data_IF_929642772127
#
_entry.id   IF_929642772127
#
_cell.length_a   1.000
_cell.length_b   1.000
_cell.length_c   1.000
_cell.angle_alpha   90.00
_cell.angle_beta   90.00
_cell.angle_gamma   90.00
#
_symmetry.space_group_name_H-M   'P 1'
#
loop_
_entity.id
_entity.type
_entity.pdbx_description
1 polymer ?
#
# COMPACT_ATOMS: atom_id res chain seq x y z
N UNK A 1 -13.74 7.53 -12.49
CA UNK A 1 -12.43 7.39 -12.87
C UNK A 1 -12.10 9.41 -12.93
N UNK A 2 -10.84 9.84 -12.07
CA UNK A 2 -9.89 10.92 -12.37
C UNK A 2 -9.02 10.97 -13.74
N UNK A 3 -9.45 11.83 -14.65
CA UNK A 3 -8.64 12.16 -16.02
C UNK A 3 -6.90 12.35 -15.37
N UNK A 4 -6.30 11.78 -16.59
CA UNK A 4 -4.94 12.03 -16.01
C UNK A 4 -4.32 13.43 -15.75
N UNK A 5 -3.92 13.92 -14.83
CA UNK A 5 -3.17 14.71 -15.21
C UNK A 5 -1.71 14.60 -15.91
N UNK A 6 -0.75 16.10 -16.50
CA UNK A 6 0.14 15.89 -16.95
C UNK A 6 1.67 15.52 -16.18
N UNK A 7 1.74 15.68 -15.01
CA UNK A 7 1.95 14.81 -13.99
C UNK A 7 1.57 14.45 -12.95
N UNK A 8 1.54 13.32 -12.12
CA UNK A 8 1.44 12.45 -11.71
C UNK A 8 2.17 11.97 -10.37
N UNK A 9 2.27 12.14 -9.29
CA UNK A 9 3.80 11.26 -8.13
C UNK A 9 2.68 10.52 -7.80
N UNK A 10 2.91 9.52 -7.06
CA UNK A 10 2.99 8.65 -6.08
C UNK A 10 3.78 8.51 -5.11
N UNK A 11 4.08 9.02 -3.70
CA UNK A 11 4.31 8.71 -2.67
C UNK A 11 4.39 7.59 -1.60
N UNK A 12 5.33 7.20 -0.97
CA UNK A 12 5.22 5.97 0.17
C UNK A 12 5.99 6.26 1.59
N UNK A 13 6.44 6.73 2.20
CA UNK A 13 7.53 5.89 3.23
C UNK A 13 7.98 4.51 3.09
N UNK A 14 7.46 3.75 3.38
CA UNK A 14 7.26 2.46 2.95
C UNK A 14 7.63 2.00 1.67
N UNK A 15 9.07 1.19 1.78
CA UNK A 15 9.84 0.57 0.70
C UNK A 15 9.15 -0.48 0.06
N UNK A 16 8.07 -1.45 1.22
CA UNK A 16 6.92 -2.48 0.63
C UNK A 16 6.10 -2.41 -0.38
N UNK A 17 5.96 -1.03 0.04
CA UNK A 17 4.28 -0.48 -1.08
C UNK A 17 5.43 0.05 -2.07
N UNK A 18 6.38 1.17 -1.93
CA UNK A 18 6.73 1.40 -3.62
C UNK A 18 7.73 0.39 -4.39
N UNK A 19 8.01 -0.90 -3.72
CA UNK A 19 7.95 -1.93 -3.91
C UNK A 19 6.92 -2.70 -4.97
N UNK A 20 6.16 -2.45 -4.45
CA UNK A 20 5.24 -3.23 -4.93
C UNK A 20 4.47 -2.43 -5.92
N UNK A 21 4.65 -0.87 -6.28
CA UNK A 21 4.34 -0.32 -7.30
C UNK A 21 5.10 -0.12 -8.30
N UNK A 22 6.95 -0.23 -8.01
CA UNK A 22 7.37 -0.55 -9.73
C UNK A 22 7.24 -2.19 -9.67
N UNK A 23 7.14 -3.28 -9.09
CA UNK A 23 7.01 -4.37 -9.84
C UNK A 23 5.58 -4.34 -10.74
N UNK A 24 5.14 -3.94 -10.40
CA UNK A 24 3.40 -3.15 -10.94
C UNK A 24 4.02 -2.78 -12.47
N UNK A 25 4.51 -1.98 -12.27
CA UNK A 25 5.22 -1.47 -13.31
C UNK A 25 5.99 -1.58 -14.07
N UNK A 26 6.48 -2.50 -13.89
CA UNK A 26 7.88 -3.25 -14.11
C UNK A 26 7.38 -4.58 -15.46
N UNK A 27 7.06 -5.53 -14.96
CA UNK A 27 6.69 -6.67 -15.06
C UNK A 27 5.28 -6.72 -14.71
N UNK A 28 4.05 -6.49 -14.44
CA UNK A 28 2.39 -6.95 -13.84
C UNK A 28 2.06 -8.38 -14.25
N UNK A 29 2.74 -8.82 -15.34
CA UNK A 29 2.52 -10.22 -15.88
C UNK A 29 3.22 -11.48 -15.01
N UNK A 30 4.53 -10.84 -14.73
CA UNK A 30 5.13 -11.72 -13.68
C UNK A 30 4.72 -11.71 -12.43
N UNK A 31 4.00 -10.70 -11.87
CA UNK A 31 3.23 -10.23 -10.62
C UNK A 31 2.15 -11.10 -10.52
N UNK A 32 1.42 -11.23 -11.50
CA UNK A 32 0.09 -11.53 -11.23
C UNK A 32 0.22 -12.88 -11.91
N UNK A 33 1.08 -13.30 -12.16
CA UNK A 33 1.72 -14.95 -11.98
C UNK A 33 1.70 -15.22 -10.80
N UNK A 34 2.22 -14.53 -10.27
CA UNK A 34 3.12 -14.87 -8.76
C UNK A 34 1.73 -15.04 -7.91
N UNK A 35 1.01 -14.14 -8.21
CA UNK A 35 -0.42 -13.96 -7.27
C UNK A 35 -1.53 -15.09 -7.64
N UNK A 36 -1.53 -15.19 -8.49
CA UNK A 36 -2.46 -16.34 -9.50
C UNK A 36 -2.03 -17.98 -8.46
N UNK A 37 -0.63 -18.12 -8.69
CA UNK A 37 -0.43 -19.29 -8.80
C UNK A 37 0.06 -19.42 -6.78
N UNK A 38 -0.22 -18.40 -6.03
CA UNK A 38 -0.05 -18.37 -4.68
C UNK A 38 -1.35 -19.01 -4.20
N UNK A 39 -1.88 -19.49 -3.32
CA UNK A 39 -3.07 -20.62 -3.05
C UNK A 39 -3.07 -19.23 -1.40
N UNK A 40 -4.92 -19.21 -1.72
CA UNK A 40 -5.37 -18.93 -0.08
C UNK A 40 -5.64 -19.75 0.63
N UNK A 41 -4.27 -19.80 1.40
CA UNK A 41 -4.28 -20.62 2.36
C UNK A 41 -3.44 -19.99 3.75
N UNK A 42 -4.05 -20.84 5.14
CA UNK A 42 -3.46 -20.65 6.24
C UNK A 42 -1.94 -20.37 6.16
N UNK A 43 -1.36 -21.79 5.90
CA UNK A 43 0.31 -22.15 5.69
C UNK A 43 0.73 -21.10 4.98
N UNK A 44 0.48 -20.64 3.76
CA UNK A 44 0.93 -19.60 2.65
C UNK A 44 0.88 -18.27 3.39
N UNK A 45 0.16 -17.95 4.43
CA UNK A 45 -0.32 -16.44 5.03
C UNK A 45 0.99 -16.29 6.56
N UNK A 46 0.96 -18.16 7.01
CA UNK A 46 1.76 -17.91 8.27
C UNK A 46 3.06 -17.87 8.09
N UNK A 47 3.81 -18.21 6.45
CA UNK A 47 5.19 -18.40 5.96
C UNK A 47 5.56 -16.85 5.84
N UNK A 48 5.00 -15.99 5.77
CA UNK A 48 5.06 -14.81 5.41
C UNK A 48 5.55 -14.05 6.58
N UNK A 49 5.28 -14.67 7.65
CA UNK A 49 5.93 -14.18 8.91
C UNK A 49 7.46 -15.12 9.18
N UNK A 50 7.06 -15.93 9.26
CA UNK A 50 8.67 -17.63 9.05
C UNK A 50 9.66 -17.20 8.42
N UNK A 51 9.22 -17.44 7.09
CA UNK A 51 10.37 -17.17 6.29
C UNK A 51 11.52 -15.26 6.04
N UNK A 52 12.42 -15.98 5.05
CA UNK A 52 13.25 -14.84 5.02
C UNK A 52 12.08 -13.82 4.11
N UNK A 53 12.80 -12.56 4.26
CA UNK A 53 12.00 -11.57 3.55
C UNK A 53 13.37 -11.67 1.65
N UNK A 54 12.45 -12.48 0.67
CA UNK A 54 12.82 -12.50 -0.69
C UNK A 54 13.77 -11.27 -1.04
N UNK A 55 14.64 -11.75 -1.81
CA UNK A 55 16.00 -10.90 -2.35
C UNK A 55 14.87 -10.33 -3.98
N UNK A 56 14.13 -11.32 -4.76
CA UNK A 56 13.79 -10.84 -5.79
C UNK A 56 12.79 -9.96 -4.97
N UNK A 57 12.75 -8.52 -6.08
CA UNK A 57 11.32 -7.69 -5.90
C UNK A 57 10.32 -8.36 -6.01
N UNK A 58 9.99 -9.30 -6.87
CA UNK A 58 8.88 -9.41 -7.55
C UNK A 58 7.93 -10.61 -6.45
N UNK A 59 9.35 -11.31 -5.65
CA UNK A 59 8.54 -12.48 -4.75
C UNK A 59 8.30 -11.76 -3.30
N UNK A 60 8.93 -10.53 -2.96
CA UNK A 60 8.92 -9.26 -2.13
C UNK A 60 7.37 -9.03 -1.99
N UNK A 61 7.32 -8.66 -3.41
CA UNK A 61 5.64 -8.11 -3.99
C UNK A 61 4.54 -8.80 -3.51
N UNK A 62 4.70 -10.05 -3.64
CA UNK A 62 3.77 -11.11 -3.74
C UNK A 62 3.61 -11.15 -2.46
N UNK A 63 4.65 -11.33 -1.52
CA UNK A 63 4.85 -11.75 -0.42
C UNK A 63 3.78 -10.66 0.42
N UNK A 64 4.31 -9.59 -0.01
CA UNK A 64 3.64 -8.30 1.06
C UNK A 64 1.93 -8.35 0.34
N UNK A 65 1.36 -8.56 -0.87
CA UNK A 65 0.04 -8.85 -1.25
C UNK A 65 -0.64 -10.11 -0.28
N UNK A 66 0.33 -10.81 -0.06
CA UNK A 66 -0.43 -12.32 0.98
C UNK A 66 -0.61 -11.37 2.11
N UNK A 67 0.37 -10.93 2.31
CA UNK A 67 0.18 -10.32 4.20
C UNK A 67 -1.25 -9.56 4.11
N UNK A 68 -1.14 -8.42 3.43
CA UNK A 68 -2.01 -7.36 3.24
C UNK A 68 -3.65 -7.72 3.01
N UNK A 69 -3.82 -8.71 2.10
CA UNK A 69 -4.89 -9.20 1.67
C UNK A 69 -5.42 -10.62 2.70
N UNK A 70 -4.54 -11.56 2.83
CA UNK A 70 -5.06 -12.37 3.59
C UNK A 70 -5.17 -12.74 5.28
N UNK A 71 -4.67 -11.11 5.98
CA UNK A 71 -4.68 -11.09 6.94
C UNK A 71 -5.49 -9.87 7.64
N UNK A 72 -6.00 -10.39 8.79
CA UNK A 72 -7.00 -9.25 9.15
C UNK A 72 -6.14 -7.65 9.47
N UNK A 73 -7.25 -6.46 8.90
CA UNK A 73 -6.86 -5.38 9.43
C UNK A 73 -5.78 -4.67 8.27
N UNK A 74 -5.55 -5.29 7.29
CA UNK A 74 -4.54 -4.61 6.33
C UNK A 74 -3.27 -3.83 6.56
N UNK A 75 -2.47 -4.55 7.63
CA UNK A 75 -1.83 -4.13 8.39
C UNK A 75 0.01 -4.12 7.52
N UNK A 76 0.48 -3.24 7.33
CA UNK A 76 1.74 -3.41 6.54
C UNK A 76 3.00 -3.51 7.72
N UNK A 77 2.58 -3.39 8.96
CA UNK A 77 3.99 -3.69 9.86
C UNK A 77 4.03 -5.32 10.57
N UNK A 78 5.19 -5.98 10.63
CA UNK A 78 5.75 -7.03 10.83
C UNK A 78 4.96 -7.70 12.56
N UNK A 79 3.78 -7.18 12.86
CA UNK A 79 2.58 -7.64 13.70
C UNK A 79 2.08 -8.64 13.07
N UNK A 80 2.09 -9.72 13.39
CA UNK A 80 1.09 -11.03 13.12
C UNK A 80 -0.33 -10.85 13.57
N UNK A 81 -1.08 -10.69 12.53
CA UNK A 81 -2.41 -11.06 12.98
C UNK A 81 -3.25 -12.21 12.53
N UNK A 82 -4.32 -12.31 12.73
CA UNK A 82 -5.07 -13.46 12.41
C UNK A 82 -5.53 -13.81 11.02
N UNK A 83 -5.13 -14.39 10.20
CA UNK A 83 -5.69 -14.90 8.87
C UNK A 83 -7.06 -14.67 8.80
N UNK A 84 -7.30 -14.42 7.36
CA UNK A 84 -8.62 -14.45 7.20
C UNK A 84 -9.43 -15.25 6.37
N UNK A 85 -10.02 -15.74 7.38
CA UNK A 85 -11.26 -17.41 7.01
C UNK A 85 -12.75 -16.82 6.78
N UNK A 86 -13.37 -16.95 5.78
CA UNK A 86 -15.10 -17.10 5.64
C UNK A 86 -15.60 -18.29 5.99
N UNK A 87 -16.54 -17.76 7.07
CA UNK A 87 -16.78 -19.12 7.54
C UNK A 87 -18.59 -18.68 7.77
N UNK A 88 -19.29 -17.57 7.49
CA UNK A 88 -20.62 -16.87 7.54
C UNK A 88 -21.65 -17.16 6.81
N UNK A 89 -21.27 -17.35 5.27
CA UNK A 89 -21.54 -16.78 3.72
C UNK A 89 -21.57 -15.48 3.22
N UNK A 90 -21.77 -14.18 4.40
CA UNK A 90 -22.19 -13.06 3.85
C UNK A 90 -21.53 -12.80 2.76
N UNK A 91 -22.37 -11.55 2.16
CA UNK A 91 -21.84 -11.42 0.59
C UNK A 91 -21.35 -10.50 0.40
N UNK A 92 -20.66 -10.06 1.16
CA UNK A 92 -19.48 -8.75 1.40
C UNK A 92 -18.08 -9.23 1.71
N UNK A 93 -18.35 -10.38 2.03
CA UNK A 93 -16.37 -10.60 2.93
C UNK A 93 -16.33 -12.06 2.32
N UNK A 94 -15.67 -12.13 0.62
CA UNK A 94 -15.40 -13.11 0.25
C UNK A 94 -13.61 -12.83 0.11
N UNK A 95 -12.70 -13.01 1.27
CA UNK A 95 -11.37 -13.08 1.00
C UNK A 95 -10.49 -13.88 0.08
N UNK A 96 -11.43 -15.14 0.16
CA UNK A 96 -10.75 -15.76 -0.51
C UNK A 96 -10.64 -15.30 -2.42
N UNK A 97 -12.51 -14.98 -2.28
CA UNK A 97 -12.82 -14.60 -3.93
C UNK A 97 -12.19 -13.65 -4.08
N UNK A 98 -12.18 -12.03 -3.42
CA UNK A 98 -10.87 -11.01 -3.82
C UNK A 98 -9.61 -11.65 -4.10
N UNK A 99 -8.92 -12.17 -3.55
CA UNK A 99 -7.57 -12.96 -3.82
C UNK A 99 -7.70 -13.65 -5.54
N UNK A 100 -8.41 -14.15 -5.71
CA UNK A 100 -9.02 -14.43 -6.89
C UNK A 100 -9.35 -13.75 -7.91
N UNK A 101 -9.51 -12.06 -7.63
CA UNK A 101 -9.60 -11.22 -8.62
C UNK A 101 -8.35 -9.94 -8.65
N UNK A 102 -7.37 -10.67 -7.33
CA UNK A 102 -6.28 -9.44 -7.46
C UNK A 102 -5.31 -9.66 -8.72
N UNK A 103 -4.63 -10.56 -9.41
CA UNK A 103 -4.50 -10.77 -10.27
C UNK A 103 -4.99 -9.65 -11.73
N UNK A 104 -5.70 -9.59 -12.09
CA UNK A 104 -6.19 -8.37 -12.87
C UNK A 104 -6.75 -6.81 -12.28
N UNK A 105 -6.82 -7.00 -11.16
CA UNK A 105 -6.39 -5.59 -10.69
C UNK A 105 -4.95 -4.77 -10.27
N UNK A 106 -3.60 -5.88 -10.96
CA UNK A 106 -2.63 -5.83 -10.99
C UNK A 106 -2.41 -5.25 -12.28
N UNK A 107 -3.33 -5.97 -13.42
CA UNK A 107 -2.98 -5.28 -14.75
C UNK A 107 -3.51 -3.80 -14.67
N UNK A 108 -4.94 -3.05 -14.11
CA UNK A 108 -5.60 -2.30 -14.79
C UNK A 108 -4.50 -1.36 -13.55
N UNK A 109 -3.64 -1.58 -12.32
CA UNK A 109 -3.26 -0.73 -11.92
C UNK A 109 -1.71 -0.16 -12.38
N UNK A 110 -1.55 -0.88 -13.20
CA UNK A 110 0.07 -1.05 -13.93
C UNK A 110 -0.58 -0.32 -15.63
N UNK A 111 -1.47 -0.41 -15.88
CA UNK A 111 -2.20 0.82 -16.79
C UNK A 111 -2.46 2.31 -15.88
N UNK A 112 -3.12 2.47 -14.90
CA UNK A 112 -2.82 3.43 -14.53
C UNK A 112 -1.89 4.13 -13.51
N UNK A 113 -0.93 3.33 -13.63
CA UNK A 113 0.53 3.92 -13.19
C UNK A 113 1.51 4.44 -14.02
N UNK A 114 0.91 4.16 -15.69
CA UNK A 114 1.98 4.50 -16.63
C UNK A 114 1.89 5.79 -16.52
N UNK A 115 3.19 6.23 -17.00
CA UNK A 115 4.09 7.80 -16.55
C UNK A 115 3.30 8.60 -15.42
N UNK A 116 2.93 7.51 -13.88
CA UNK A 116 2.98 8.09 -12.56
C UNK A 116 4.69 8.19 -12.51
N UNK A 117 5.32 8.92 -11.32
CA UNK A 117 5.98 8.99 -11.22
C UNK A 117 6.18 8.18 -9.30
N UNK A 118 7.39 7.72 -9.40
CA UNK A 118 7.11 6.80 -7.88
C UNK A 118 8.12 7.05 -7.18
N UNK A 119 7.74 7.70 -5.85
CA UNK A 119 8.99 7.87 -4.95
C UNK A 119 8.71 7.33 -3.53
N UNK A 120 9.74 6.97 -2.65
CA UNK A 120 9.99 6.96 -1.35
C UNK A 120 10.72 7.70 -0.74
N UNK A 121 9.89 8.95 -0.39
CA UNK A 121 10.45 9.67 0.57
C UNK A 121 9.60 10.56 1.71
N UNK A 122 10.35 11.29 2.36
CA UNK A 122 9.11 12.09 3.32
C UNK A 122 7.96 12.73 2.63
N UNK A 123 7.18 12.76 3.30
CA UNK A 123 5.59 13.62 2.95
C UNK A 123 6.24 15.10 2.67
N UNK A 124 6.57 15.83 3.39
CA UNK A 124 7.10 16.82 3.94
C UNK A 124 7.73 17.39 2.97
N UNK A 125 9.56 16.63 2.49
CA UNK A 125 10.00 16.33 1.08
C UNK A 125 9.02 16.83 -0.41
N UNK A 126 8.50 15.58 -0.54
CA UNK A 126 7.72 15.93 -1.22
C UNK A 126 6.33 17.06 -1.98
N UNK A 127 5.93 17.73 -0.48
CA UNK A 127 5.15 18.87 -0.60
C UNK A 127 5.83 20.18 -0.97
N UNK A 128 7.36 19.52 -0.08
CA UNK A 128 8.00 20.95 -0.42
C UNK A 128 8.73 21.15 -2.05
N UNK A 129 8.73 20.21 -2.88
CA UNK A 129 8.76 19.85 -3.82
C UNK A 129 7.97 20.21 -5.07
N UNK A 130 6.83 20.17 -4.70
CA UNK A 130 5.98 19.93 -5.54
C UNK A 130 4.69 21.70 -5.53
N UNK A 131 5.82 22.50 -4.83
CA UNK A 131 5.04 23.39 -3.96
C UNK A 131 4.57 24.74 -4.96
N UNK A 132 3.22 24.35 -5.94
CA UNK A 132 3.24 25.54 -7.06
C UNK A 132 1.90 25.52 -7.00
N UNK A 133 0.98 26.38 -7.75
CA UNK A 133 -0.42 26.54 -7.36
C UNK A 133 -1.35 25.68 -7.91
N UNK A 134 -0.93 25.31 -9.13
CA UNK A 134 -1.39 24.25 -9.94
C UNK A 134 -1.06 22.74 -9.67
N UNK A 135 -0.53 22.46 -8.14
CA UNK A 135 -0.50 21.39 -8.02
C UNK A 135 -1.77 21.05 -6.73
N UNK A 136 -2.12 19.82 -6.96
CA UNK A 136 -3.08 19.66 -6.03
C UNK A 136 -2.40 17.92 -4.99
N UNK A 137 -2.36 18.61 -4.54
CA UNK A 137 -1.62 17.24 -3.21
C UNK A 137 -2.92 16.49 -2.79
N UNK A 138 -3.28 15.15 -2.73
CA UNK A 138 -3.99 14.57 -1.70
C UNK A 138 -3.03 13.60 -1.07
N UNK A 139 -3.74 13.62 0.39
CA UNK A 139 -3.07 13.54 1.85
C UNK A 139 -3.72 12.14 2.46
N UNK A 140 -2.88 11.25 2.75
CA UNK A 140 -3.73 10.22 3.54
C UNK A 140 -2.76 9.41 4.49
N UNK A 141 -1.85 10.51 5.34
CA UNK A 141 -1.71 9.87 6.38
C UNK A 141 -1.76 9.02 7.83
N UNK A 142 -0.96 7.84 8.12
CA UNK A 142 -1.68 7.13 8.88
C UNK A 142 -2.40 8.05 10.27
N UNK A 143 -3.34 7.77 10.63
CA UNK A 143 -4.34 8.64 11.77
C UNK A 143 -3.57 8.72 13.12
N UNK A 144 -3.66 9.53 13.66
CA UNK A 144 -3.24 10.10 15.04
C UNK A 144 -3.31 9.05 15.81
N UNK A 145 -2.71 7.84 16.32
CA UNK A 145 -2.56 7.46 17.27
C UNK A 145 -3.47 7.54 18.51
N UNK A 146 -3.82 8.60 19.10
CA UNK A 146 -5.05 8.69 20.33
C UNK A 146 -6.13 8.51 19.33
N UNK A 147 -6.41 8.91 18.02
CA UNK A 147 -7.88 8.69 17.65
C UNK A 147 -7.90 7.26 17.32
N UNK A 148 -7.11 6.34 17.46
CA UNK A 148 -7.20 5.42 17.30
C UNK A 148 -8.08 4.08 18.39
N UNK A 149 -8.86 3.07 17.82
CA UNK A 149 -8.80 2.32 19.33
C UNK A 149 -8.15 1.85 19.73
N UNK A 150 -7.85 1.53 20.80
CA UNK A 150 -6.74 1.16 21.43
C UNK A 150 -5.41 1.36 20.80
N UNK A 151 -5.36 2.50 20.72
CA UNK A 151 -4.02 2.88 20.38
C UNK A 151 -2.82 1.77 19.48
N UNK A 152 -3.46 1.15 18.57
CA UNK A 152 -2.42 -0.20 17.93
C UNK A 152 -1.85 0.36 16.75
N UNK A 153 -0.45 0.42 16.57
CA UNK A 153 -0.13 0.50 15.63
C UNK A 153 -0.30 -0.29 14.12
N UNK A 154 -0.65 -0.06 13.29
CA UNK A 154 -1.07 -0.62 12.09
C UNK A 154 -0.14 -0.64 11.03
N UNK A 155 0.80 0.93 10.57
CA UNK A 155 1.76 0.83 9.79
C UNK A 155 3.35 0.52 10.17
N UNK A 156 4.29 -0.23 8.95
CA UNK A 156 5.36 -0.22 9.73
C UNK A 156 5.97 1.22 10.14
N UNK A 157 5.37 2.48 9.49
CA UNK A 157 6.02 3.99 9.24
C UNK A 157 4.55 4.68 10.41
N UNK A 158 4.80 4.85 11.30
CA UNK A 158 3.58 5.19 11.97
C UNK A 158 4.09 6.64 12.16
N UNK A 159 3.38 7.70 12.22
CA UNK A 159 3.15 9.18 12.34
C UNK A 159 3.08 9.64 13.88
N UNK A 160 4.01 10.65 14.94
CA UNK A 160 3.84 11.04 15.72
C UNK A 160 3.38 12.29 15.89
N UNK A 161 2.73 12.98 17.19
CA UNK A 161 1.78 13.75 16.96
C UNK A 161 2.32 15.24 16.43
N UNK A 162 4.02 15.07 16.84
CA UNK A 162 4.92 16.10 15.88
C UNK A 162 4.82 15.66 14.27
N UNK A 163 4.61 14.76 13.93
CA UNK A 163 5.31 14.55 12.55
C UNK A 163 3.65 14.78 11.87
N UNK A 164 2.81 14.75 12.44
CA UNK A 164 1.20 15.22 12.26
C UNK A 164 0.84 16.94 12.21
N UNK A 165 1.98 17.69 12.67
CA UNK A 165 2.14 18.94 13.16
C UNK A 165 2.85 19.57 11.97
N UNK A 166 4.35 18.89 11.81
CA UNK A 166 5.08 19.27 10.54
C UNK A 166 4.23 18.85 8.84
N UNK A 167 3.82 18.10 9.33
CA UNK A 167 2.88 17.76 7.60
C UNK A 167 1.81 18.86 7.37
N UNK A 168 1.10 19.36 8.69
CA UNK A 168 0.04 20.43 8.25
C UNK A 168 0.73 21.20 8.29
N UNK A 169 2.08 22.31 8.83
CA UNK A 169 2.39 22.67 8.72
C UNK A 169 2.80 23.14 7.35
N UNK A 170 3.42 22.28 6.27
CA UNK A 170 4.12 22.14 5.28
C UNK A 170 2.77 21.95 4.11
N UNK A 171 1.82 21.76 4.35
CA UNK A 171 -0.10 21.51 3.84
C UNK A 171 -0.13 23.31 3.52
N UNK A 172 0.28 24.04 4.78
CA UNK A 172 -0.80 25.28 5.07
C UNK A 172 0.32 26.24 4.19
N UNK A 173 1.63 25.64 3.98
CA UNK A 173 2.55 26.61 3.13
C UNK A 173 2.39 26.26 1.64
N UNK A 174 1.65 25.00 1.10
CA UNK A 174 1.56 24.77 -0.15
C UNK A 174 0.60 25.87 -0.85
N UNK A 175 1.29 26.48 -2.15
CA UNK A 175 0.32 27.62 -2.69
C UNK A 175 -0.74 26.57 -3.81
N UNK A 176 -0.74 25.31 -3.81
CA UNK A 176 -2.16 24.72 -4.73
C UNK A 176 -2.92 23.92 -3.61
N UNK A 177 -3.96 23.27 -3.93
CA UNK A 177 -5.45 22.94 -3.41
C UNK A 177 -5.02 21.92 -3.04
#
# INVERSE_FOLDING_TARGET
NKPRSNIETVNDLDGDVVNLFECIRRDPERLGRLVYFTPYSRETYEATYLSEIPKDPFERAARFLVKCNQGYGFRTNEVRVGWKRDIQGRERAYAARNWTELPEGIFQAAERLRGVQIECRSAVGVISRFNAPNVLIYCDPPYVLSARSGGKRQYKHEMTDRDHLELLAALKRHQGP
#
